data_IF_918998888482
#
_entry.id   IF_918998888482
#
_cell.length_a   1.000
_cell.length_b   1.000
_cell.length_c   1.000
_cell.angle_alpha   90.00
_cell.angle_beta   90.00
_cell.angle_gamma   90.00
#
_symmetry.space_group_name_H-M   'P 1'
#
loop_
_entity.id
_entity.type
_entity.pdbx_description
1 polymer ?
#
# COMPACT_ATOMS: atom_id res chain seq x y z
N UNK A 1 -29.70 -32.95 3.49
CA UNK A 1 -30.22 -31.18 3.95
C UNK A 1 -29.79 -30.54 5.67
N UNK A 2 -28.57 -30.06 5.63
CA UNK A 2 -28.79 -29.73 6.81
C UNK A 2 -28.19 -28.27 6.64
N UNK A 3 -29.38 -27.28 6.54
CA UNK A 3 -29.45 -25.82 6.67
C UNK A 3 -28.77 -25.66 8.19
N UNK A 4 -27.49 -25.06 8.12
CA UNK A 4 -26.80 -24.69 8.79
C UNK A 4 -27.12 -23.41 8.83
N UNK A 5 -28.26 -23.10 9.22
CA UNK A 5 -28.84 -21.29 9.50
C UNK A 5 -27.76 -20.32 9.62
N UNK A 6 -26.86 -20.11 8.35
CA UNK A 6 -26.11 -18.83 8.21
C UNK A 6 -25.96 -17.71 9.99
N UNK A 7 -25.43 -17.92 10.68
CA UNK A 7 -25.48 -17.16 12.26
C UNK A 7 -25.58 -15.47 11.27
N UNK A 8 -26.46 -14.64 11.92
CA UNK A 8 -26.92 -13.63 11.27
C UNK A 8 -25.49 -12.55 11.14
N UNK A 9 -24.40 -12.12 10.29
CA UNK A 9 -23.63 -11.21 10.15
C UNK A 9 -23.59 -10.29 10.18
N UNK A 10 -23.10 -9.23 10.78
CA UNK A 10 -23.16 -7.83 11.19
C UNK A 10 -22.11 -7.43 10.79
N UNK A 11 -21.94 -6.68 9.82
CA UNK A 11 -20.35 -5.89 9.32
C UNK A 11 -20.49 -4.49 9.52
N UNK A 12 -19.18 -3.92 10.46
CA UNK A 12 -19.55 -2.74 10.76
C UNK A 12 -18.26 -1.82 10.21
N UNK A 13 -18.34 -0.97 9.10
CA UNK A 13 -18.10 -0.92 8.07
C UNK A 13 -17.14 0.79 8.59
N UNK A 14 -15.76 0.99 8.93
CA UNK A 14 -14.68 2.01 9.25
C UNK A 14 -14.41 2.67 8.32
N UNK A 15 -13.59 3.81 7.96
CA UNK A 15 -13.28 4.75 7.69
C UNK A 15 -12.55 4.02 6.18
N UNK A 16 -13.03 4.43 4.97
CA UNK A 16 -12.98 3.50 3.65
C UNK A 16 -12.30 4.05 2.57
N UNK A 17 -11.62 3.68 1.30
CA UNK A 17 -10.97 4.44 0.32
C UNK A 17 -12.09 5.25 -0.10
N UNK A 18 -11.26 6.47 -0.46
CA UNK A 18 -12.23 7.56 -1.07
C UNK A 18 -13.28 6.93 -2.39
N UNK A 19 -14.59 7.33 -2.36
CA UNK A 19 -15.18 6.64 -2.93
C UNK A 19 -16.79 5.59 -3.15
N UNK A 20 -17.59 5.60 -4.20
CA UNK A 20 -18.61 4.34 -3.49
C UNK A 20 -18.43 3.10 -3.25
N UNK A 21 -16.58 2.78 -3.47
CA UNK A 21 -16.59 1.03 -3.32
C UNK A 21 -17.11 0.60 -1.79
N UNK A 22 -16.73 0.54 -0.55
CA UNK A 22 -17.27 0.33 0.22
C UNK A 22 -19.04 0.54 0.23
N UNK A 23 -19.74 1.44 0.07
CA UNK A 23 -21.08 1.59 -0.30
C UNK A 23 -21.71 0.29 -1.09
N UNK A 24 -20.64 0.11 -2.47
CA UNK A 24 -21.26 -1.11 -3.04
C UNK A 24 -20.93 -2.18 -2.45
N UNK A 25 -19.92 -2.76 -1.43
CA UNK A 25 -19.40 -3.76 -1.07
C UNK A 25 -20.68 -4.11 0.27
N UNK A 26 -21.13 -2.81 0.98
CA UNK A 26 -22.30 -2.81 1.82
C UNK A 26 -23.71 -2.95 1.18
N UNK A 27 -23.61 -3.14 -0.11
CA UNK A 27 -24.86 -3.57 -0.90
C UNK A 27 -25.25 -5.09 -1.15
N UNK A 28 -23.80 -5.72 -1.59
CA UNK A 28 -23.55 -6.93 -1.71
C UNK A 28 -23.41 -7.46 -0.51
N UNK A 29 -23.21 -7.52 0.51
CA UNK A 29 -23.17 -8.00 1.56
C UNK A 29 -24.52 -8.20 2.34
N UNK A 30 -25.51 -7.03 2.21
CA UNK A 30 -26.75 -7.56 2.68
C UNK A 30 -27.73 -8.12 1.38
N UNK A 31 -27.42 -8.11 0.12
CA UNK A 31 -28.19 -8.81 -0.67
C UNK A 31 -27.75 -10.47 -0.36
N UNK A 32 -26.44 -10.77 0.45
CA UNK A 32 -25.97 -11.87 0.77
C UNK A 32 -26.67 -12.53 2.39
N UNK A 33 -27.37 -11.56 2.99
CA UNK A 33 -28.22 -11.36 4.03
C UNK A 33 -27.67 -10.79 5.44
N UNK A 34 -26.63 -10.40 5.62
CA UNK A 34 -25.92 -9.93 6.43
C UNK A 34 -26.60 -8.52 6.68
N UNK A 35 -26.29 -7.65 7.87
CA UNK A 35 -26.51 -6.60 8.17
C UNK A 35 -24.73 -5.71 8.25
N UNK A 36 -25.42 -4.59 7.65
CA UNK A 36 -24.67 -3.64 7.48
C UNK A 36 -24.35 -2.28 7.93
N UNK A 37 -23.33 -1.62 9.13
CA UNK A 37 -23.25 -0.70 9.79
C UNK A 37 -21.98 0.10 9.07
N UNK A 38 -22.32 1.50 9.18
CA UNK A 38 -21.13 2.78 8.68
C UNK A 38 -21.02 3.65 9.85
N UNK A 39 -19.76 3.36 10.74
CA UNK A 39 -19.35 4.62 11.45
C UNK A 39 -18.62 5.30 10.31
N UNK A 40 -19.07 7.15 10.30
CA UNK A 40 -18.56 7.89 9.86
C UNK A 40 -17.99 9.32 10.20
N UNK A 41 -16.41 9.57 10.17
CA UNK A 41 -15.91 10.19 11.33
C UNK A 41 -15.84 11.82 10.91
N UNK A 42 -16.34 12.16 9.45
CA UNK A 42 -16.45 13.03 8.54
C UNK A 42 -17.32 13.40 7.40
N UNK A 43 -17.65 14.37 6.77
CA UNK A 43 -18.70 14.53 6.37
C UNK A 43 -18.65 13.81 4.43
N UNK A 44 -16.95 13.15 4.19
CA UNK A 44 -16.83 12.16 2.99
C UNK A 44 -17.11 11.34 3.31
N UNK A 45 -17.25 10.54 4.41
CA UNK A 45 -17.67 9.39 4.96
C UNK A 45 -19.06 9.20 4.56
N UNK A 46 -19.70 10.74 5.35
CA UNK A 46 -21.15 10.41 4.79
C UNK A 46 -21.77 10.81 3.46
N UNK A 47 -20.90 10.76 2.54
CA UNK A 47 -21.62 11.70 1.45
C UNK A 47 -21.89 10.36 0.48
N UNK A 48 -20.23 9.50 1.12
CA UNK A 48 -20.26 7.97 0.21
C UNK A 48 -21.19 7.01 0.41
N UNK A 49 -21.88 7.35 1.43
CA UNK A 49 -23.10 6.32 2.22
C UNK A 49 -23.94 6.68 2.45
N UNK A 50 -24.96 6.78 0.74
CA UNK A 50 -26.40 7.42 0.86
C UNK A 50 -27.38 6.50 1.80
N UNK A 51 -26.93 5.35 2.19
CA UNK A 51 -28.51 4.27 3.21
C UNK A 51 -27.84 4.71 4.36
N UNK A 52 -28.93 5.72 4.73
CA UNK A 52 -29.12 6.33 6.28
C UNK A 52 -29.41 6.05 7.48
N UNK A 53 -30.30 4.88 7.20
CA UNK A 53 -30.92 4.16 8.15
C UNK A 53 -29.66 3.14 8.99
N UNK A 54 -28.61 2.91 8.10
CA UNK A 54 -27.20 2.23 8.44
C UNK A 54 -26.15 3.26 8.94
N UNK A 55 -26.49 4.33 8.87
CA UNK A 55 -25.19 5.30 9.37
C UNK A 55 -25.15 5.43 10.36
N UNK A 56 -24.14 5.25 11.35
CA UNK A 56 -23.55 6.02 12.51
C UNK A 56 -22.28 7.36 12.76
N UNK A 57 -23.37 8.46 12.58
CA UNK A 57 -21.73 9.66 12.82
C UNK A 57 -21.50 9.42 14.01
N UNK A 58 -19.78 9.61 13.92
CA UNK A 58 -19.36 9.84 15.24
C UNK A 58 -18.69 11.33 15.48
N UNK A 59 -19.43 12.22 16.30
CA UNK A 59 -19.09 13.10 16.79
C UNK A 59 -17.93 13.37 17.61
N UNK A 60 -17.69 12.65 18.51
CA UNK A 60 -17.10 12.83 19.80
C UNK A 60 -15.49 13.11 19.37
N UNK A 61 -14.83 13.37 20.55
CA UNK A 61 -13.63 13.77 20.81
C UNK A 61 -12.45 12.00 20.30
N UNK A 62 -11.58 12.66 19.74
CA UNK A 62 -10.28 11.06 18.85
C UNK A 62 -10.36 10.18 20.59
N UNK A 63 -10.50 10.82 21.87
CA UNK A 63 -10.20 10.22 22.81
C UNK A 63 -11.34 9.14 23.21
N UNK A 64 -13.17 9.84 22.63
CA UNK A 64 -14.14 8.93 23.33
C UNK A 64 -14.48 7.74 22.46
N UNK A 65 -13.77 7.36 21.17
CA UNK A 65 -13.70 6.49 19.91
C UNK A 65 -14.04 5.09 21.08
N UNK A 66 -13.23 4.56 21.52
CA UNK A 66 -12.84 3.43 22.23
C UNK A 66 -14.17 3.09 23.02
N UNK A 67 -15.08 4.26 23.81
CA UNK A 67 -15.91 3.89 24.28
C UNK A 67 -17.29 3.73 23.48
N UNK A 68 -17.12 4.36 22.66
CA UNK A 68 -18.26 4.32 21.70
C UNK A 68 -18.65 3.37 20.64
N UNK A 69 -16.65 3.01 20.30
CA UNK A 69 -17.03 1.58 19.13
C UNK A 69 -17.10 0.41 20.13
N UNK A 70 -17.16 0.33 21.69
CA UNK A 70 -17.49 -0.94 22.12
C UNK A 70 -18.88 -1.07 22.71
N UNK A 71 -19.72 0.11 23.19
CA UNK A 71 -21.20 0.57 22.86
C UNK A 71 -21.66 -0.21 21.61
N UNK A 72 -20.91 0.27 20.13
CA UNK A 72 -21.67 0.32 18.91
C UNK A 72 -21.52 -1.57 18.89
N UNK A 73 -20.12 -2.36 18.97
CA UNK A 73 -19.90 -3.61 18.96
C UNK A 73 -21.14 -4.76 19.48
N UNK A 74 -20.83 -4.42 21.21
CA UNK A 74 -22.64 -4.31 22.00
C UNK A 74 -23.47 -4.37 21.14
N UNK A 75 -24.26 -3.15 21.11
CA UNK A 75 -25.54 -3.32 20.76
C UNK A 75 -26.29 -3.41 19.61
N UNK A 76 -24.98 -3.92 18.43
CA UNK A 76 -25.77 -4.36 16.97
C UNK A 76 -24.93 -5.57 17.14
N UNK A 77 -24.57 -6.39 18.05
CA UNK A 77 -23.98 -7.94 18.16
C UNK A 77 -22.88 -8.08 16.41
N UNK A 78 -21.94 -6.84 16.84
CA UNK A 78 -20.62 -6.82 15.37
C UNK A 78 -20.04 -7.84 14.99
N UNK A 79 -19.70 -8.93 14.18
CA UNK A 79 -19.55 -10.17 14.46
C UNK A 79 -17.87 -9.86 13.46
N UNK A 80 -18.15 -8.69 12.42
CA UNK A 80 -17.02 -8.26 11.13
C UNK A 80 -17.33 -6.63 11.64
N UNK A 81 -15.48 -6.29 11.12
CA UNK A 81 -15.35 -5.07 11.21
C UNK A 81 -14.35 -4.47 9.88
N UNK A 82 -14.69 -3.94 9.24
CA UNK A 82 -13.98 -3.73 7.89
C UNK A 82 -13.56 -2.26 7.34
N UNK A 83 -12.17 -1.83 7.41
CA UNK A 83 -11.52 -0.96 7.42
C UNK A 83 -10.73 -1.02 6.26
N UNK A 84 -9.83 0.21 5.81
CA UNK A 84 -9.22 0.30 4.62
C UNK A 84 -7.94 0.72 5.95
N UNK A 85 -6.74 0.32 5.69
CA UNK A 85 -5.93 0.41 5.87
C UNK A 85 -5.63 0.45 7.96
N UNK A 86 -4.83 -0.58 8.39
CA UNK A 86 -5.05 -0.83 9.87
C UNK A 86 -4.01 -0.41 10.89
N UNK A 87 -3.15 0.92 10.32
CA UNK A 87 -2.73 1.80 11.11
C UNK A 87 -3.34 3.17 11.49
N UNK A 88 -4.01 3.43 11.36
CA UNK A 88 -5.18 4.35 11.64
C UNK A 88 -5.48 4.52 12.81
N UNK A 89 -5.20 5.44 13.53
CA UNK A 89 -6.09 5.68 15.44
C UNK A 89 -7.01 4.61 15.59
N UNK A 90 -8.35 5.52 14.82
CA UNK A 90 -9.61 4.81 14.54
C UNK A 90 -9.80 2.90 14.28
N UNK A 91 -8.96 2.71 13.13
CA UNK A 91 -8.53 1.47 12.90
C UNK A 91 -7.81 0.76 13.99
N UNK A 92 -6.95 0.90 14.61
CA UNK A 92 -6.10 0.09 15.29
C UNK A 92 -6.89 -0.04 17.11
N UNK A 93 -7.22 1.21 17.53
CA UNK A 93 -7.96 0.75 18.44
C UNK A 93 -9.36 0.18 17.93
N UNK A 94 -9.53 -0.25 16.98
CA UNK A 94 -11.13 -1.46 16.76
C UNK A 94 -10.34 -2.98 16.70
N UNK A 95 -9.17 -2.69 15.88
CA UNK A 95 -8.64 -4.04 15.50
C UNK A 95 -8.16 -4.74 17.29
N UNK A 96 -7.99 -3.73 18.02
CA UNK A 96 -7.56 -4.07 19.35
C UNK A 96 -8.82 -4.81 20.15
N UNK A 97 -9.85 -4.16 20.07
CA UNK A 97 -11.21 -4.23 20.95
C UNK A 97 -11.94 -5.37 19.72
N UNK A 98 -11.50 -5.86 18.96
CA UNK A 98 -11.89 -7.28 18.03
C UNK A 98 -10.97 -8.17 18.73
N UNK A 99 -9.84 -8.14 18.89
CA UNK A 99 -9.03 -9.18 19.17
C UNK A 99 -9.42 -9.91 20.74
N UNK A 100 -10.28 -8.99 21.56
CA UNK A 100 -11.15 -9.67 22.71
C UNK A 100 -12.37 -10.17 22.48
N UNK A 101 -12.78 -9.94 21.32
CA UNK A 101 -14.27 -10.65 21.08
C UNK A 101 -14.49 -11.16 19.83
N UNK A 102 -13.51 -11.61 19.57
CA UNK A 102 -13.42 -13.03 18.31
C UNK A 102 -14.21 -12.39 16.83
N UNK A 103 -13.82 -10.93 17.00
CA UNK A 103 -14.74 -10.40 15.80
C UNK A 103 -13.51 -10.55 14.98
N UNK A 104 -14.26 -11.09 13.40
CA UNK A 104 -13.34 -10.90 12.21
C UNK A 104 -12.95 -9.49 12.00
N UNK A 105 -11.78 -8.68 11.38
CA UNK A 105 -11.18 -7.64 11.05
C UNK A 105 -10.74 -8.24 9.66
N UNK A 106 -11.95 -7.43 8.25
CA UNK A 106 -11.36 -7.31 7.23
C UNK A 106 -10.29 -5.88 7.04
N UNK A 107 -9.66 -5.88 6.29
CA UNK A 107 -8.33 -5.06 5.83
C UNK A 107 -8.75 -4.86 5.04
N UNK A 108 -8.61 -4.07 4.27
CA UNK A 108 -8.41 -3.72 2.68
C UNK A 108 -7.19 -2.60 2.62
N UNK A 109 -6.32 -2.92 1.36
CA UNK A 109 -5.17 -1.96 0.79
C UNK A 109 -5.09 -1.86 -0.11
N UNK A 110 -4.45 -0.20 -0.88
CA UNK A 110 -3.81 -0.37 -2.36
C UNK A 110 -3.19 -2.07 -1.93
N UNK A 111 -3.19 -2.07 -3.55
CA UNK A 111 -2.47 -3.64 -3.86
C UNK A 111 -0.97 -3.70 -3.06
N UNK A 112 -0.24 -4.68 -3.06
CA UNK A 112 0.80 -4.76 -2.44
C UNK A 112 1.80 -5.29 -4.50
N UNK A 113 0.94 -5.61 -5.05
CA UNK A 113 1.16 -5.73 -6.76
C UNK A 113 0.59 -4.39 -7.12
N UNK A 114 1.38 -3.99 -7.90
CA UNK A 114 0.43 -2.53 -9.23
C UNK A 114 0.59 -2.69 -10.34
N UNK A 115 -0.07 -2.29 -11.08
CA UNK A 115 -1.45 -1.62 -10.73
C UNK A 115 -2.65 -1.72 -10.99
N UNK A 116 -3.08 -3.01 -10.41
CA UNK A 116 -3.82 -3.65 -10.53
C UNK A 116 -4.94 -4.50 -9.82
N UNK A 117 -4.10 -4.59 -8.69
CA UNK A 117 -4.56 -5.39 -7.65
C UNK A 117 -5.29 -4.37 -5.96
N UNK A 118 -5.96 -5.00 -5.32
CA UNK A 118 -6.30 -4.77 -4.01
C UNK A 118 -5.75 -5.88 -3.35
N UNK A 119 -5.54 -5.17 -2.03
CA UNK A 119 -5.01 -6.13 -1.14
C UNK A 119 -6.32 -6.60 -0.35
N UNK A 120 -6.48 -7.78 0.21
CA UNK A 120 -7.78 -7.92 1.25
C UNK A 120 -6.94 -8.90 2.18
N UNK A 121 -7.20 -8.25 3.19
CA UNK A 121 -6.46 -9.87 4.54
C UNK A 121 -7.40 -9.96 5.51
N UNK A 122 -7.08 -10.73 6.77
CA UNK A 122 -7.76 -10.79 7.88
C UNK A 122 -6.71 -10.38 8.74
N UNK A 123 -7.51 -9.86 10.19
CA UNK A 123 -6.35 -9.10 10.98
C UNK A 123 -5.27 -7.96 10.63
N UNK A 124 -4.67 -8.10 9.94
CA UNK A 124 -3.48 -6.75 9.82
C UNK A 124 -3.34 -6.90 8.32
N UNK A 125 -2.78 -5.44 7.89
CA UNK A 125 -2.10 -5.68 6.53
C UNK A 125 -0.60 -5.23 6.32
N UNK A 126 0.34 -4.99 5.51
CA UNK A 126 1.20 -4.46 5.46
C UNK A 126 2.56 -5.10 6.66
N UNK A 127 2.74 -4.15 7.79
CA UNK A 127 3.68 -4.85 8.58
C UNK A 127 3.24 -5.83 9.32
N UNK A 128 1.94 -5.76 9.73
CA UNK A 128 0.45 -6.36 10.06
C UNK A 128 -0.05 -7.61 9.85
N UNK A 129 0.63 -7.76 8.51
CA UNK A 129 0.73 -8.69 7.41
C UNK A 129 0.72 -10.11 8.02
N UNK A 130 -0.35 -11.27 8.41
CA UNK A 130 0.31 -12.62 8.39
C UNK A 130 1.31 -13.14 7.00
N UNK A 131 1.38 -12.27 6.50
CA UNK A 131 2.71 -12.50 5.34
C UNK A 131 3.97 -12.47 5.94
N UNK A 132 4.20 -11.09 6.93
CA UNK A 132 5.35 -10.92 7.45
C UNK A 132 6.58 -12.38 8.14
N UNK A 133 5.55 -12.94 8.71
CA UNK A 133 6.05 -14.21 9.29
C UNK A 133 6.11 -15.70 8.52
N UNK A 134 5.21 -15.56 7.60
CA UNK A 134 5.12 -16.62 6.99
C UNK A 134 6.35 -17.18 5.84
N UNK A 135 6.69 -18.47 5.88
CA UNK A 135 8.30 -18.65 5.45
C UNK A 135 7.57 -19.32 4.38
N UNK A 136 8.99 -19.05 2.89
CA UNK A 136 8.31 -19.14 1.62
C UNK A 136 8.11 -20.78 1.50
N UNK A 137 9.01 -21.42 2.27
CA UNK A 137 8.34 -23.07 2.25
C UNK A 137 6.92 -23.31 2.69
N UNK A 138 5.90 -22.91 3.41
CA UNK A 138 4.34 -22.70 3.73
C UNK A 138 4.27 -21.89 2.39
N UNK A 139 4.40 -20.78 1.87
CA UNK A 139 4.06 -20.85 0.95
C UNK A 139 4.14 -21.47 -0.57
N UNK A 140 4.90 -22.38 -1.23
CA UNK A 140 5.43 -23.24 -1.61
C UNK A 140 4.45 -24.26 -1.51
N UNK A 141 4.37 -24.98 -0.70
CA UNK A 141 3.60 -25.89 -0.21
C UNK A 141 1.75 -25.79 -0.46
N UNK A 142 1.44 -24.58 0.15
CA UNK A 142 0.19 -23.95 0.04
C UNK A 142 0.05 -24.09 -1.59
N UNK A 143 1.09 -23.57 -2.74
CA UNK A 143 0.88 -23.60 -3.95
C UNK A 143 0.97 -25.08 -4.46
N UNK A 144 1.17 -26.21 -4.21
CA UNK A 144 1.62 -27.41 -4.65
C UNK A 144 0.22 -28.07 -4.74
N UNK A 145 -0.79 -27.42 -4.26
CA UNK A 145 -2.63 -28.16 -4.22
C UNK A 145 -3.21 -27.10 -4.72
N UNK A 146 -2.53 -26.19 -5.78
CA UNK A 146 -3.03 -25.27 -6.16
C UNK A 146 -2.80 -25.61 -8.33
N UNK A 147 -3.32 -26.27 -8.60
CA UNK A 147 -3.25 -26.25 -10.37
C UNK A 147 -3.83 -24.87 -10.91
N UNK A 148 -2.91 -23.68 -11.73
CA UNK A 148 -2.82 -23.17 -12.49
C UNK A 148 -2.28 -22.09 -13.00
N UNK A 149 -1.84 -21.83 -13.67
CA UNK A 149 -1.04 -20.52 -14.56
C UNK A 149 -1.60 -19.76 -13.93
N UNK A 150 -0.58 -18.47 -13.59
CA UNK A 150 -0.22 -17.07 -12.67
C UNK A 150 -1.04 -16.27 -13.72
N UNK A 151 -2.35 -15.65 -13.59
CA UNK A 151 -2.22 -13.99 -14.63
C UNK A 151 -1.55 -13.48 -14.81
N UNK A 152 -1.07 -13.13 -16.19
CA UNK A 152 -1.06 -11.59 -16.14
C UNK A 152 -1.21 -10.91 -16.05
N UNK A 153 -0.99 -9.63 -15.42
CA UNK A 153 -1.59 -8.53 -14.89
C UNK A 153 -2.17 -7.62 -16.72
N UNK A 154 -3.27 -7.25 -16.32
CA UNK A 154 -3.44 -6.41 -17.62
C UNK A 154 -2.76 -4.67 -17.64
N UNK A 155 -1.99 -4.66 -18.54
CA UNK A 155 -0.74 -3.84 -19.17
C UNK A 155 -1.85 -2.27 -19.28
N UNK A 156 -2.25 -1.91 -18.03
CA UNK A 156 -2.89 -0.59 -18.36
C UNK A 156 -3.40 -0.25 -16.80
N UNK A 157 -3.07 1.34 -16.34
CA UNK A 157 -3.52 1.44 -15.43
C UNK A 157 -4.85 1.69 -15.22
N UNK A 158 -5.43 1.36 -14.17
CA UNK A 158 -6.66 2.04 -13.76
C UNK A 158 -7.12 3.25 -13.87
N UNK A 159 -8.30 4.25 -14.71
CA UNK A 159 -8.08 5.41 -14.84
C UNK A 159 -8.60 6.39 -13.99
N UNK A 160 -7.27 6.96 -13.62
CA UNK A 160 -6.75 8.01 -12.72
C UNK A 160 -7.17 9.27 -12.75
N UNK A 161 -8.66 9.53 -13.71
CA UNK A 161 -9.11 10.78 -13.03
C UNK A 161 -9.68 10.49 -12.55
N UNK A 162 -10.35 9.23 -12.43
CA UNK A 162 -11.57 8.88 -10.99
C UNK A 162 -11.27 9.08 -9.81
N UNK A 163 -9.73 8.59 -10.09
CA UNK A 163 -9.19 8.56 -8.29
C UNK A 163 -9.13 9.97 -8.15
N UNK A 164 -8.17 10.81 -8.91
CA UNK A 164 -8.58 12.54 -8.38
C UNK A 164 -9.72 12.62 -8.12
N UNK A 165 -10.57 12.58 -8.86
CA UNK A 165 -12.30 13.03 -8.85
C UNK A 165 -12.76 12.88 -7.39
N UNK A 166 -12.64 11.28 -6.90
CA UNK A 166 -13.37 10.81 -5.81
C UNK A 166 -12.88 11.54 -4.78
N UNK A 167 -11.15 11.85 -5.03
CA UNK A 167 -9.97 12.43 -3.87
C UNK A 167 -10.40 13.82 -3.48
N UNK A 168 -10.68 14.56 -5.11
CA UNK A 168 -11.00 15.87 -4.94
C UNK A 168 -12.41 16.19 -4.24
N UNK A 169 -13.61 15.53 -4.76
CA UNK A 169 -14.55 15.62 -4.31
C UNK A 169 -14.91 15.17 -2.85
N UNK A 170 -14.39 14.08 -2.30
CA UNK A 170 -14.23 13.66 -0.77
C UNK A 170 -13.52 14.93 -0.11
N UNK A 171 -12.59 15.34 -0.42
CA UNK A 171 -11.88 16.62 0.20
C UNK A 171 -12.72 17.67 0.35
N UNK A 172 -13.61 18.10 -0.74
CA UNK A 172 -14.05 19.34 -1.38
C UNK A 172 -15.90 18.97 0.15
N UNK A 173 -16.31 17.98 0.42
CA UNK A 173 -17.15 17.85 1.80
C UNK A 173 -16.35 17.97 3.10
N UNK A 174 -15.17 17.24 2.92
CA UNK A 174 -14.51 17.72 4.75
C UNK A 174 -14.04 18.86 4.78
N UNK A 175 -13.67 20.01 3.50
CA UNK A 175 -13.48 21.51 4.16
C UNK A 175 -14.98 21.91 4.30
N UNK A 176 -15.78 21.99 3.17
CA UNK A 176 -16.97 23.00 2.70
C UNK A 176 -18.47 22.44 4.21
N UNK A 177 -18.42 21.04 4.10
CA UNK A 177 -19.34 20.43 4.68
C UNK A 177 -19.29 19.67 5.74
N UNK A 178 -18.12 20.04 6.64
CA UNK A 178 -17.99 19.39 7.88
C UNK A 178 -18.51 20.10 9.37
N UNK A 179 -19.28 20.51 9.11
CA UNK A 179 -19.71 21.77 10.22
C UNK A 179 -20.25 20.67 11.31
N UNK A 180 -21.16 19.22 11.08
CA UNK A 180 -21.25 18.29 12.17
C UNK A 180 -19.96 17.85 12.55
N UNK A 181 -19.17 17.74 12.17
CA UNK A 181 -17.90 17.06 12.95
C UNK A 181 -16.87 17.36 12.94
N UNK A 182 -17.08 18.68 14.16
CA UNK A 182 -16.11 19.85 14.69
C UNK A 182 -14.75 19.02 15.13
N UNK A 183 -14.88 17.51 15.99
CA UNK A 183 -13.81 17.09 16.42
C UNK A 183 -13.10 16.54 15.60
N UNK A 184 -13.30 16.08 14.66
CA UNK A 184 -12.41 15.65 13.09
C UNK A 184 -11.38 15.88 13.49
N UNK A 185 -10.05 15.03 13.60
CA UNK A 185 -8.46 15.35 13.13
C UNK A 185 -8.36 14.68 12.02
N UNK A 186 -8.03 15.68 10.84
CA UNK A 186 -7.18 14.88 9.98
C UNK A 186 -6.31 13.81 10.67
N UNK A 187 -6.10 12.43 9.78
CA UNK A 187 -4.31 11.54 10.49
C UNK A 187 -4.03 11.99 9.50
N UNK A 188 -3.26 13.29 8.84
CA UNK A 188 -2.20 13.67 8.02
C UNK A 188 -1.85 14.59 8.37
N UNK A 189 -0.77 15.24 8.97
CA UNK A 189 -0.23 16.19 9.94
C UNK A 189 -0.30 17.49 9.10
N UNK A 190 -0.39 17.67 7.56
CA UNK A 190 -0.92 18.81 6.78
C UNK A 190 -2.69 19.37 6.76
N UNK A 191 -2.66 20.35 7.14
CA UNK A 191 -4.24 21.02 6.92
C UNK A 191 -4.32 20.91 5.35
N UNK A 192 -5.63 20.63 4.95
CA UNK A 192 -6.49 20.70 3.64
C UNK A 192 -5.55 22.00 2.56
N UNK A 193 -5.51 22.83 2.71
CA UNK A 193 -5.66 23.89 2.40
C UNK A 193 -3.50 24.29 1.94
N UNK A 194 -2.59 23.89 3.16
CA UNK A 194 -1.08 23.45 2.62
C UNK A 194 -1.29 22.65 1.65
N UNK A 195 -1.95 21.71 1.53
CA UNK A 195 -2.22 20.33 0.88
C UNK A 195 -2.14 20.66 -0.62
N UNK A 196 -3.26 21.65 -0.84
CA UNK A 196 -4.23 22.54 -1.89
C UNK A 196 -2.80 23.50 -2.36
N UNK A 197 -1.92 24.27 -1.43
CA UNK A 197 -0.85 24.93 -2.17
C UNK A 197 0.03 24.15 -2.95
N UNK A 198 0.66 23.32 -2.32
CA UNK A 198 1.26 22.43 -2.93
C UNK A 198 1.11 21.91 -4.16
N UNK A 199 -0.38 21.31 -4.15
CA UNK A 199 -0.71 21.05 -5.52
C UNK A 199 -0.69 22.07 -6.89
N UNK A 200 -0.81 23.29 -6.45
CA UNK A 200 -1.27 24.31 -7.33
C UNK A 200 0.49 24.55 -7.61
N UNK A 201 1.14 25.14 -6.73
CA UNK A 201 3.23 24.40 -7.04
C UNK A 201 3.52 23.89 -7.80
N UNK A 202 2.91 22.68 -7.43
CA UNK A 202 3.52 21.32 -8.50
C UNK A 202 3.11 21.78 -9.72
N UNK A 203 1.32 21.77 -10.18
CA UNK A 203 0.72 22.06 -11.14
C UNK A 203 1.83 23.11 -12.15
N UNK A 204 2.35 23.96 -11.36
CA UNK A 204 2.58 25.13 -12.28
C UNK A 204 4.20 24.86 -13.02
N UNK A 205 4.32 24.03 -11.75
CA UNK A 205 6.24 23.41 -12.02
C UNK A 205 6.13 22.53 -12.39
N UNK A 206 4.92 21.88 -13.00
CA UNK A 206 5.06 20.61 -13.85
C UNK A 206 5.99 20.18 -15.20
N UNK A 207 6.24 21.32 -16.21
CA UNK A 207 6.91 21.60 -17.31
C UNK A 207 8.29 21.57 -16.63
N UNK A 208 8.72 22.69 -15.62
CA UNK A 208 9.97 22.45 -15.62
C UNK A 208 10.33 21.21 -15.02
N UNK A 209 9.61 20.61 -14.29
CA UNK A 209 10.39 19.53 -13.38
C UNK A 209 9.73 17.67 -14.46
N UNK A 210 9.32 18.28 -15.88
CA UNK A 210 9.19 17.24 -16.81
C UNK A 210 10.63 17.09 -17.58
N UNK A 211 11.25 18.49 -18.00
CA UNK A 211 11.91 18.91 -18.46
C UNK A 211 13.63 18.28 -17.74
N UNK A 212 13.35 18.76 -16.15
CA UNK A 212 14.21 18.75 -15.24
C UNK A 212 14.76 16.74 -15.46
N UNK A 213 13.51 16.41 -15.50
CA UNK A 213 13.53 14.80 -15.08
C UNK A 213 13.91 14.12 -16.36
N UNK A 214 13.49 14.51 -17.77
CA UNK A 214 13.79 13.84 -19.05
C UNK A 214 15.48 14.37 -18.96
N UNK A 215 16.43 15.44 -18.56
CA UNK A 215 17.50 15.90 -18.69
C UNK A 215 18.32 14.96 -17.49
N UNK A 216 17.85 14.85 -16.63
CA UNK A 216 18.15 13.88 -15.34
C UNK A 216 18.48 12.02 -15.82
N UNK A 217 17.45 11.68 -16.57
CA UNK A 217 16.83 10.33 -16.81
C UNK A 217 18.30 10.46 -17.76
N UNK A 218 17.97 10.69 -18.77
CA UNK A 218 18.99 10.73 -20.39
C UNK A 218 20.31 10.98 -19.51
N UNK A 219 21.17 11.91 -18.24
CA UNK A 219 22.22 11.82 -18.21
C UNK A 219 22.94 10.75 -17.72
N UNK A 220 21.83 9.73 -16.90
CA UNK A 220 21.90 8.52 -16.32
C UNK A 220 22.45 7.63 -17.29
N UNK A 221 21.08 7.04 -18.46
CA UNK A 221 21.25 6.29 -19.07
C UNK A 221 22.88 6.29 -20.04
N UNK A 222 23.02 7.93 -20.82
CA UNK A 222 23.94 7.84 -21.66
C UNK A 222 25.13 7.98 -20.81
N UNK A 223 25.26 8.23 -19.55
CA UNK A 223 26.55 8.27 -18.65
C UNK A 223 27.46 6.93 -18.97
N UNK A 224 27.16 5.58 -19.27
CA UNK A 224 27.91 4.97 -19.68
C UNK A 224 28.63 3.82 -18.04
N UNK A 225 27.67 4.44 -16.96
CA UNK A 225 28.50 4.19 -15.29
C UNK A 225 27.88 3.25 -15.27
N UNK A 226 27.77 2.30 -14.59
CA UNK A 226 27.16 0.93 -13.37
C UNK A 226 26.41 2.37 -12.16
N UNK A 227 25.31 1.90 -11.63
CA UNK A 227 24.88 2.33 -11.18
C UNK A 227 23.85 1.54 -10.06
N UNK A 228 23.70 1.87 -8.75
CA UNK A 228 22.70 1.43 -7.48
C UNK A 228 21.39 2.36 -7.35
N UNK A 229 20.35 1.86 -7.21
CA UNK A 229 19.19 2.48 -6.97
C UNK A 229 18.59 3.01 -5.10
N UNK A 230 18.85 3.81 -4.68
CA UNK A 230 17.87 4.44 -3.82
C UNK A 230 16.14 4.70 -3.93
N UNK A 231 15.13 4.03 -3.66
CA UNK A 231 13.98 4.49 -4.35
C UNK A 231 13.30 4.60 -2.80
N UNK A 232 12.71 5.79 -2.63
CA UNK A 232 12.55 7.18 -1.44
C UNK A 232 11.32 6.98 -1.42
N UNK A 233 10.39 6.63 -0.34
CA UNK A 233 8.79 7.12 -0.29
C UNK A 233 8.61 8.55 0.44
N UNK A 234 7.82 8.56 0.37
CA UNK A 234 7.06 9.75 0.96
C UNK A 234 7.68 9.50 2.65
N UNK A 235 7.80 10.40 3.39
CA UNK A 235 8.02 10.42 5.03
C UNK A 235 6.76 10.54 5.40
N UNK A 236 5.74 10.83 5.01
CA UNK A 236 4.09 10.56 5.32
C UNK A 236 3.54 9.81 5.25
N UNK A 237 3.99 8.84 4.52
CA UNK A 237 3.59 7.49 4.56
C UNK A 237 3.28 6.74 5.48
N UNK A 238 2.03 5.91 6.30
CA UNK A 238 1.84 5.53 7.14
C UNK A 238 3.07 3.93 7.41
N UNK A 239 3.27 3.58 6.42
CA UNK A 239 4.15 2.68 6.03
C UNK A 239 5.83 2.99 6.68
N UNK A 240 6.06 4.18 5.90
CA UNK A 240 7.24 4.75 6.65
C UNK A 240 7.38 5.32 8.03
N UNK A 241 5.99 5.77 8.19
CA UNK A 241 6.00 6.10 10.11
C UNK A 241 6.04 4.94 10.85
N UNK A 242 5.43 4.17 10.71
CA UNK A 242 5.10 2.68 11.48
C UNK A 242 5.68 1.49 11.43
N UNK A 243 6.58 1.59 10.21
CA UNK A 243 6.76 0.28 9.70
C UNK A 243 8.61 0.41 9.23
N UNK A 244 9.04 1.68 9.25
CA UNK A 244 10.80 2.23 9.35
C UNK A 244 11.30 2.14 10.59
N UNK A 245 13.06 1.73 10.05
CA UNK A 245 13.70 2.19 11.36
C UNK A 245 14.51 3.50 11.24
N UNK A 246 13.56 4.34 10.61
CA UNK A 246 14.00 5.65 10.40
C UNK A 246 13.14 6.79 10.97
N UNK A 247 13.80 7.88 11.89
CA UNK A 247 12.98 8.82 12.06
C UNK A 247 12.45 9.77 10.99
N UNK A 248 13.18 9.97 9.69
CA UNK A 248 13.38 10.64 8.91
C UNK A 248 13.79 10.16 7.22
N UNK A 249 13.32 10.60 6.51
CA UNK A 249 14.31 10.24 5.32
C UNK A 249 15.56 10.85 5.21
N UNK A 250 15.92 12.23 5.81
CA UNK A 250 17.34 12.34 5.95
C UNK A 250 18.28 11.31 6.49
N UNK A 251 17.68 10.85 7.89
CA UNK A 251 18.30 9.40 8.63
C UNK A 251 18.95 8.43 7.63
N UNK A 252 17.57 7.66 6.30
CA UNK A 252 17.67 7.04 5.41
C UNK A 252 18.83 7.42 4.58
N UNK A 253 18.81 8.21 3.80
CA UNK A 253 19.99 8.81 2.98
C UNK A 253 21.33 9.03 3.60
N UNK A 254 21.62 9.68 4.66
CA UNK A 254 22.53 9.21 5.64
C UNK A 254 23.30 8.08 5.74
N UNK A 255 22.40 7.30 6.13
CA UNK A 255 22.81 5.65 6.27
C UNK A 255 23.59 5.34 4.93
N UNK A 256 22.40 5.34 3.60
CA UNK A 256 22.90 4.92 2.43
C UNK A 256 24.13 5.37 2.02
N UNK A 257 24.38 6.77 1.69
CA UNK A 257 25.39 7.63 1.25
C UNK A 257 26.64 7.29 2.17
N UNK A 258 26.97 6.50 3.25
CA UNK A 258 27.93 6.27 4.13
C UNK A 258 28.00 5.16 3.70
N UNK A 259 27.23 4.06 3.63
CA UNK A 259 27.47 2.80 3.33
C UNK A 259 27.91 2.67 1.73
N UNK A 260 27.37 3.17 0.52
CA UNK A 260 28.35 4.00 -0.28
C UNK A 260 29.23 4.26 -0.59
N UNK A 261 29.48 5.06 0.07
CA UNK A 261 30.98 5.43 0.62
C UNK A 261 31.97 4.38 0.50
N UNK A 262 31.74 3.58 1.69
CA UNK A 262 32.89 2.84 2.31
C UNK A 262 33.10 1.06 0.78
N UNK A 263 31.58 1.13 0.74
CA UNK A 263 31.55 -0.28 -0.52
C UNK A 263 31.48 -0.15 -1.60
N UNK A 264 30.99 0.71 -2.57
CA UNK A 264 30.81 0.76 -3.99
C UNK A 264 32.15 1.85 -4.82
N UNK A 265 32.49 0.60 -5.67
CA UNK A 265 33.42 0.71 -6.56
C UNK A 265 33.65 1.96 -7.17
N UNK A 266 34.92 3.15 -7.18
CA UNK A 266 34.96 4.47 -7.35
C UNK A 266 34.11 4.83 -9.12
N UNK A 267 33.57 4.03 -9.97
CA UNK A 267 33.22 4.07 -10.90
C UNK A 267 31.63 3.95 -10.88
N UNK A 268 31.39 3.53 -10.03
CA UNK A 268 30.00 3.20 -9.72
C UNK A 268 29.18 4.45 -9.09
N UNK A 269 27.99 5.30 -9.24
CA UNK A 269 27.21 5.89 -9.30
C UNK A 269 25.36 5.56 -8.70
N UNK A 270 25.39 6.33 -7.63
CA UNK A 270 23.98 5.96 -6.73
C UNK A 270 23.19 7.04 -6.99
N UNK A 271 21.75 6.42 -7.74
CA UNK A 271 20.84 7.00 -8.24
C UNK A 271 19.64 7.15 -7.19
N UNK A 272 19.62 8.56 -6.59
CA UNK A 272 18.46 8.44 -5.90
C UNK A 272 17.15 8.95 -6.23
N UNK A 273 16.35 8.13 -6.18
CA UNK A 273 15.00 8.36 -7.05
C UNK A 273 13.78 8.94 -6.21
N UNK A 274 13.37 9.77 -6.02
CA UNK A 274 12.29 10.29 -5.32
C UNK A 274 10.78 9.72 -5.78
N UNK A 275 9.74 9.76 -4.96
CA UNK A 275 8.89 9.33 -5.06
C UNK A 275 7.33 10.04 -6.02
N UNK A 276 6.67 9.79 -6.59
CA UNK A 276 6.12 10.27 -7.76
C UNK A 276 5.31 11.58 -7.14
N UNK A 277 5.11 12.03 -6.28
CA UNK A 277 3.96 12.42 -4.94
C UNK A 277 5.15 13.52 -4.24
N UNK A 278 6.80 12.90 -4.10
CA UNK A 278 7.50 13.78 -3.80
C UNK A 278 7.05 15.55 -3.96
N UNK A 279 6.62 16.28 -2.74
CA UNK A 279 6.25 17.84 -3.10
C UNK A 279 7.40 18.89 -2.59
N UNK A 280 8.42 18.47 -2.07
CA UNK A 280 9.89 19.26 -1.57
C UNK A 280 9.37 19.60 -0.30
N UNK A 281 8.67 18.67 1.09
CA UNK A 281 8.71 19.17 2.23
C UNK A 281 10.10 18.75 2.53
N UNK A 282 10.56 17.49 2.34
CA UNK A 282 11.73 17.18 2.95
C UNK A 282 13.12 17.77 2.31
N UNK A 283 13.69 18.11 2.92
CA UNK A 283 15.23 18.99 2.30
C UNK A 283 16.01 18.12 1.45
N UNK A 284 15.42 16.91 0.65
CA UNK A 284 15.98 15.52 0.32
C UNK A 284 17.45 16.42 -0.42
N UNK A 285 17.32 17.06 -1.68
CA UNK A 285 18.22 17.98 -2.62
C UNK A 285 18.87 18.21 -1.72
N UNK A 286 19.27 19.25 -0.27
CA UNK A 286 19.98 20.24 0.02
C UNK A 286 20.97 18.92 0.70
N UNK A 287 20.45 17.89 1.07
CA UNK A 287 20.66 16.88 2.04
C UNK A 287 21.62 16.14 1.33
N UNK A 288 21.22 15.90 0.25
CA UNK A 288 22.23 15.25 -0.64
C UNK A 288 23.49 15.53 -1.27
N UNK A 289 23.27 16.66 -1.16
CA UNK A 289 24.36 17.92 -1.27
C UNK A 289 25.62 18.40 -0.35
N UNK A 290 25.02 17.88 0.50
CA UNK A 290 25.58 17.95 2.16
C UNK A 290 26.33 16.75 2.44
N UNK A 291 25.55 15.66 2.22
CA UNK A 291 26.11 14.05 2.66
C UNK A 291 27.05 13.82 1.32
N UNK A 292 26.88 14.07 -0.14
CA UNK A 292 27.58 13.93 -0.96
C UNK A 292 28.87 14.60 -0.98
N UNK A 293 29.38 15.98 -0.50
CA UNK A 293 30.59 16.45 -0.68
C UNK A 293 31.07 16.05 1.08
N UNK A 294 30.35 15.47 2.23
CA UNK A 294 30.82 14.87 3.48
C UNK A 294 31.59 13.59 3.37
N UNK A 295 30.95 12.89 2.42
CA UNK A 295 31.48 11.74 1.85
C UNK A 295 32.26 11.14 0.91
N UNK A 296 32.89 12.35 0.14
CA UNK A 296 33.40 12.61 -0.85
C UNK A 296 32.76 12.04 -2.47
N UNK A 297 31.73 11.52 -2.47
CA UNK A 297 30.94 11.62 -3.46
C UNK A 297 30.23 12.42 -4.64
N UNK A 298 30.59 13.61 -4.54
CA UNK A 298 30.50 14.68 -5.95
C UNK A 298 30.66 14.15 -7.09
N UNK A 299 29.54 14.15 -7.82
CA UNK A 299 29.76 13.41 -9.10
C UNK A 299 29.26 12.54 -9.23
N UNK A 300 29.03 11.50 -8.31
CA UNK A 300 28.64 10.29 -8.16
C UNK A 300 27.13 10.07 -7.88
N UNK A 301 25.96 10.60 -7.54
CA UNK A 301 25.41 10.44 -6.90
C UNK A 301 24.21 11.70 -7.68
N UNK A 302 22.97 10.68 -8.30
CA UNK A 302 22.35 11.97 -8.99
C UNK A 302 20.94 11.82 -8.36
N UNK A 303 20.04 12.94 -8.35
CA UNK A 303 18.65 12.72 -7.67
C UNK A 303 18.05 12.81 -9.11
N UNK A 304 16.71 11.95 -8.95
CA UNK A 304 15.65 12.10 -9.93
C UNK A 304 14.83 12.13 -9.63
N UNK A 305 13.90 13.23 -9.94
CA UNK A 305 12.03 13.67 -9.34
C UNK A 305 11.48 12.62 -10.28
N UNK A 306 10.53 11.65 -9.58
CA UNK A 306 9.96 10.73 -10.41
C UNK A 306 10.31 10.41 -11.34
N UNK A 307 9.16 9.78 -12.21
CA UNK A 307 9.23 9.27 -13.84
C UNK A 307 9.10 7.77 -13.61
N UNK A 308 8.87 6.74 -14.83
CA UNK A 308 9.01 5.38 -14.88
C UNK A 308 10.25 5.10 -14.45
N UNK A 309 9.80 4.00 -13.73
CA UNK A 309 10.97 3.04 -12.77
C UNK A 309 11.57 2.24 -13.51
N UNK A 310 10.77 1.26 -14.40
CA UNK A 310 11.15 0.43 -15.04
C UNK A 310 12.32 0.85 -16.05
N UNK A 311 12.74 1.68 -16.67
CA UNK A 311 13.79 2.33 -17.37
C UNK A 311 14.77 2.58 -16.86
N UNK A 312 14.90 3.13 -15.33
CA UNK A 312 15.75 3.29 -14.36
C UNK A 312 16.65 1.78 -14.16
N UNK A 313 15.10 0.50 -13.66
CA UNK A 313 16.25 -0.42 -13.44
C UNK A 313 16.33 -1.48 -14.63
N UNK A 314 16.28 -0.94 -15.78
CA UNK A 314 16.77 -2.03 -16.81
C UNK A 314 18.19 -2.33 -16.78
N UNK A 315 19.10 -1.10 -16.04
CA UNK A 315 20.53 -0.84 -16.05
C UNK A 315 21.16 -1.10 -14.52
N UNK A 316 20.29 -1.04 -13.74
CA UNK A 316 20.61 -1.33 -12.52
C UNK A 316 21.38 -2.27 -11.64
N UNK A 317 22.43 -2.14 -10.95
CA UNK A 317 23.47 -2.94 -10.43
C UNK A 317 22.56 -3.46 -9.07
N UNK A 318 22.29 -2.55 -7.84
CA UNK A 318 21.57 -3.10 -7.08
C UNK A 318 20.43 -1.98 -6.84
N UNK A 319 19.31 -2.05 -5.63
CA UNK A 319 18.62 -1.30 -5.10
C UNK A 319 18.72 -1.42 -3.72
N UNK A 320 18.32 -0.36 -2.92
CA UNK A 320 18.03 0.04 -1.64
C UNK A 320 16.59 0.60 -1.34
N UNK A 321 15.93 0.23 -0.39
CA UNK A 321 14.47 1.16 -0.22
C UNK A 321 14.20 0.81 1.41
N UNK A 322 13.12 1.64 1.90
CA UNK A 322 12.89 1.17 3.41
C UNK A 322 11.93 0.02 3.33
N UNK A 323 10.67 0.27 3.02
CA UNK A 323 9.74 -0.61 2.68
C UNK A 323 9.19 -0.26 1.48
N UNK A 324 9.34 0.50 0.14
CA UNK A 324 8.38 0.54 -0.77
C UNK A 324 7.69 -0.68 -1.67
N UNK A 325 6.81 -0.54 -2.04
CA UNK A 325 6.06 -1.63 -2.75
C UNK A 325 6.83 -0.91 -4.52
N UNK A 326 7.68 -0.80 -4.83
CA UNK A 326 8.29 -0.51 -5.87
C UNK A 326 9.80 -1.30 -5.62
N UNK A 327 10.00 -1.92 -4.58
CA UNK A 327 10.93 -2.96 -4.08
C UNK A 327 10.57 -3.71 -4.85
N UNK A 328 9.50 -4.67 -5.17
CA UNK A 328 8.48 -5.76 -5.52
C UNK A 328 9.18 -5.41 -7.63
N UNK A 329 9.65 -3.91 -7.97
CA UNK A 329 9.36 -4.17 -9.00
C UNK A 329 10.96 -4.85 -9.36
N UNK A 330 12.46 -4.57 -8.36
CA UNK A 330 13.62 -4.76 -8.40
C UNK A 330 13.49 -6.23 -8.55
N UNK A 331 12.95 -6.57 -7.68
CA UNK A 331 13.17 -8.23 -7.11
C UNK A 331 12.76 -8.78 -8.62
N UNK A 332 11.62 -8.76 -9.29
CA UNK A 332 10.45 -9.02 -10.09
C UNK A 332 11.97 -9.07 -11.10
N UNK A 333 12.84 -8.22 -11.54
CA UNK A 333 13.94 -7.89 -12.76
C UNK A 333 15.24 -8.92 -11.93
N UNK A 334 15.04 -9.91 -11.62
CA UNK A 334 15.89 -10.21 -10.32
C UNK A 334 17.42 -9.58 -9.80
N UNK A 335 17.36 -8.24 -9.85
CA UNK A 335 17.90 -7.41 -9.20
C UNK A 335 18.23 -7.19 -7.79
N UNK A 336 19.41 -7.50 -7.15
CA UNK A 336 19.80 -7.22 -5.97
C UNK A 336 19.00 -6.19 -4.83
N UNK A 337 18.42 -6.34 -3.84
CA UNK A 337 17.59 -5.38 -2.63
C UNK A 337 17.63 -5.42 -1.44
N UNK A 338 18.28 -4.22 -0.82
CA UNK A 338 18.49 -3.84 0.69
C UNK A 338 17.16 -3.73 1.29
N UNK A 339 16.47 -3.88 1.71
CA UNK A 339 15.03 -3.29 2.57
C UNK A 339 15.35 -3.12 4.21
N UNK A 340 15.00 -1.97 4.87
CA UNK A 340 15.16 -1.37 5.81
C UNK A 340 14.11 -1.58 6.77
N UNK A 341 13.36 -1.41 6.00
CA UNK A 341 12.18 -1.41 6.79
C UNK A 341 10.63 -2.60 6.99
N UNK A 342 9.73 -3.10 7.85
CA UNK A 342 8.83 -4.03 7.45
C UNK A 342 8.15 -3.95 6.18
N UNK A 343 8.75 -4.88 5.38
CA UNK A 343 7.64 -5.02 4.15
C UNK A 343 7.16 -6.51 3.96
N UNK A 344 6.18 -6.82 3.63
CA UNK A 344 6.12 -8.60 3.59
C UNK A 344 6.71 -9.07 2.15
N UNK A 345 7.56 -8.69 1.10
CA UNK A 345 8.53 -9.17 0.93
C UNK A 345 9.59 -9.19 1.00
N UNK A 346 9.91 -8.63 2.73
CA UNK A 346 11.13 -8.67 3.09
C UNK A 346 11.83 -10.34 3.84
N UNK A 347 12.13 -11.02 2.80
CA UNK A 347 12.31 -12.59 2.87
C UNK A 347 13.95 -12.61 2.45
N UNK A 348 14.33 -13.59 3.26
CA UNK A 348 15.83 -13.84 3.07
C UNK A 348 16.05 -14.69 2.17
N UNK A 349 15.42 -15.10 1.14
CA UNK A 349 15.70 -15.62 0.14
C UNK A 349 16.07 -14.62 -1.08
N UNK A 350 15.48 -13.93 -1.11
CA UNK A 350 15.24 -12.65 -2.17
C UNK A 350 15.52 -11.31 -1.44
N UNK A 351 15.83 -11.08 -0.21
CA UNK A 351 15.75 -9.67 0.09
C UNK A 351 17.51 -9.93 1.03
N UNK A 352 18.34 -9.10 0.79
CA UNK A 352 19.95 -9.30 1.24
C UNK A 352 19.95 -8.64 2.48
N UNK A 353 20.42 -9.71 3.29
CA UNK A 353 20.59 -9.44 4.75
C UNK A 353 22.34 -8.53 5.02
N UNK A 354 22.66 -8.23 3.92
CA UNK A 354 24.82 -7.65 4.00
C UNK A 354 24.41 -6.07 4.52
N UNK A 355 25.56 -6.03 5.22
CA UNK A 355 25.40 -5.02 6.00
C UNK A 355 25.86 -3.93 4.46
N UNK A 356 25.51 -2.87 4.23
CA UNK A 356 25.49 -1.68 4.00
C UNK A 356 26.86 -1.75 2.46
N UNK A 357 28.25 -1.67 3.28
CA UNK A 357 29.04 -1.70 2.54
C UNK A 357 29.36 -2.80 1.80
N UNK A 358 28.93 -4.11 2.32
CA UNK A 358 29.39 -5.04 1.85
C UNK A 358 28.14 -5.51 0.44
N UNK A 359 26.93 -5.28 0.63
CA UNK A 359 26.21 -5.08 -0.39
C UNK A 359 26.32 -4.20 -1.75
N UNK A 360 26.89 -2.85 -1.26
CA UNK A 360 27.73 -2.24 -2.49
C UNK A 360 28.84 -2.66 -3.26
N UNK A 361 29.79 -3.14 -2.18
CA UNK A 361 30.62 -3.83 -2.53
C UNK A 361 30.16 -5.31 -3.91
N UNK A 362 29.53 -6.03 -3.20
CA UNK A 362 28.90 -7.50 -3.85
C UNK A 362 27.72 -7.74 -3.14
N UNK A 363 26.81 -7.30 -3.94
CA UNK A 363 25.55 -7.77 -3.64
C UNK A 363 25.21 -9.44 -3.89
N UNK A 364 24.36 -9.78 -3.14
CA UNK A 364 24.13 -10.99 -3.36
C UNK A 364 22.86 -10.89 -3.99
N UNK A 365 22.56 -11.97 -5.47
CA UNK A 365 21.62 -12.47 -6.25
C UNK A 365 20.79 -13.08 -5.66
N UNK A 366 19.39 -12.04 -5.74
CA UNK A 366 18.15 -13.20 -4.85
C UNK A 366 18.10 -14.03 -5.70
N UNK A 367 16.96 -15.26 -5.04
CA UNK A 367 16.62 -16.19 -5.26
C UNK A 367 15.27 -16.13 -5.94
N UNK A 368 15.28 -15.65 -6.98
CA UNK A 368 13.92 -15.58 -8.51
C UNK A 368 13.01 -16.71 -7.97
N UNK A 369 13.52 -17.73 -8.07
CA UNK A 369 12.27 -19.29 -8.08
C UNK A 369 11.47 -18.63 -7.32
N UNK A 370 12.16 -18.27 -5.89
CA UNK A 370 11.41 -18.29 -4.43
C UNK A 370 10.47 -16.91 -4.70
N UNK A 371 11.35 -16.17 -4.83
CA UNK A 371 10.45 -14.47 -5.43
C UNK A 371 9.13 -15.06 -6.45
N UNK A 372 9.25 -15.67 -7.45
CA UNK A 372 7.93 -16.01 -8.38
C UNK A 372 6.94 -16.73 -7.88
N UNK A 373 7.35 -17.59 -6.97
CA UNK A 373 6.53 -18.36 -5.89
C UNK A 373 5.45 -17.50 -4.28
N UNK A 374 6.95 -16.64 -4.12
CA UNK A 374 5.91 -15.71 -3.47
C UNK A 374 5.10 -14.86 -4.19
N UNK A 375 5.63 -14.30 -5.05
CA UNK A 375 4.57 -13.77 -6.10
C UNK A 375 3.24 -14.20 -6.57
N UNK A 376 2.83 -15.31 -7.12
CA UNK A 376 1.91 -16.55 -7.19
C UNK A 376 1.01 -16.49 -6.23
N UNK A 377 1.80 -16.99 -4.90
CA UNK A 377 1.02 -17.06 -3.88
C UNK A 377 0.13 -15.92 -3.36
N UNK A 378 0.92 -14.52 -3.38
CA UNK A 378 0.15 -13.45 -3.00
C UNK A 378 -0.94 -12.87 -4.53
N UNK A 379 -0.83 -13.58 -5.27
CA UNK A 379 -1.93 -13.58 -6.62
C UNK A 379 -2.97 -14.56 -6.36
N UNK A 380 -2.88 -15.75 -5.68
CA UNK A 380 -3.58 -17.07 -5.38
C UNK A 380 -4.01 -16.52 -3.60
N UNK A 381 -4.04 -15.98 -2.92
CA UNK A 381 -4.64 -15.29 -2.02
C UNK A 381 -5.19 -13.60 -1.95
N UNK A 382 -4.06 -12.93 -0.91
CA UNK A 382 -4.70 -11.62 -0.88
C UNK A 382 -4.57 -10.52 -1.99
N UNK A 383 -4.16 -11.00 -2.81
CA UNK A 383 -4.08 -9.86 -4.37
C UNK A 383 -5.15 -10.33 -5.11
N UNK A 384 -6.41 -9.23 -4.60
CA UNK A 384 -7.61 -9.46 -5.63
C UNK A 384 -7.52 -8.24 -7.17
N UNK A 385 -7.78 -9.12 -7.70
CA UNK A 385 -8.23 -7.87 -9.19
C UNK A 385 -9.05 -6.92 -9.43
N UNK A 386 -8.93 -5.95 -9.22
CA UNK A 386 -9.95 -4.22 -9.26
C UNK A 386 -9.39 -3.56 -9.04
N UNK A 387 -10.30 -2.71 -8.51
CA UNK A 387 -9.87 -1.41 -7.77
C UNK A 387 -11.10 -0.47 -7.10
N UNK A 388 -10.41 0.17 -6.43
CA UNK A 388 -11.50 1.06 -5.98
C UNK A 388 -12.13 2.43 -6.63
N UNK A 389 -11.46 2.71 -7.46
CA UNK A 389 -11.81 4.19 -8.03
C UNK A 389 -12.46 4.25 -9.37
N UNK A 390 -11.97 2.92 -10.77
CA UNK A 390 -12.60 2.85 -11.58
C UNK A 390 -13.84 2.44 -11.71
N UNK A 391 -14.90 2.32 -12.05
CA UNK A 391 -16.70 1.94 -12.22
C UNK A 391 -15.97 0.15 -12.61
N UNK A 392 -15.02 0.17 -13.59
CA UNK A 392 -15.06 -1.06 -14.22
C UNK A 392 -13.76 -1.79 -12.79
N UNK A 393 -13.06 -1.97 -12.37
CA UNK A 393 -12.09 -1.83 -11.17
C UNK A 393 -13.50 -2.45 -10.16
N UNK A 394 -13.94 -1.61 -9.34
CA UNK A 394 -15.07 -1.63 -8.39
C UNK A 394 -15.32 -3.01 -8.78
N UNK A 395 -16.40 -3.17 -9.99
CA UNK A 395 -16.97 -4.22 -10.30
C UNK A 395 -16.61 -5.59 -10.25
N UNK A 396 -15.52 -5.51 -10.34
CA UNK A 396 -14.67 -6.55 -10.89
C UNK A 396 -13.96 -6.81 -8.91
N UNK A 397 -13.59 -5.93 -8.34
CA UNK A 397 -13.09 -6.39 -7.18
C UNK A 397 -14.29 -7.03 -6.32
N UNK A 398 -15.30 -6.17 -6.55
CA UNK A 398 -16.62 -6.30 -5.76
C UNK A 398 -17.34 -7.97 -5.95
N UNK A 399 -17.23 -8.78 -7.19
CA UNK A 399 -17.41 -9.91 -7.34
C UNK A 399 -16.33 -10.91 -7.55
N UNK A 400 -15.03 -10.87 -6.39
CA UNK A 400 -14.27 -11.87 -5.91
C UNK A 400 -14.52 -11.72 -4.44
N UNK A 401 -14.31 -10.30 -3.56
CA UNK A 401 -14.25 -10.31 -2.83
C UNK A 401 -15.27 -10.28 -1.46
N UNK A 402 -16.71 -10.01 -1.77
CA UNK A 402 -17.69 -10.03 -0.95
C UNK A 402 -17.86 -11.65 -0.49
N UNK A 403 -17.96 -12.88 -1.32
CA UNK A 403 -17.44 -14.25 -1.25
C UNK A 403 -16.51 -14.53 -0.29
N UNK A 404 -15.08 -13.98 -0.84
CA UNK A 404 -13.98 -14.12 0.45
C UNK A 404 -14.46 -13.32 1.51
N UNK A 405 -14.91 -12.14 2.14
CA UNK A 405 -15.67 -11.71 3.32
C UNK A 405 -16.42 -12.82 3.77
N UNK A 406 -17.69 -13.32 3.21
CA UNK A 406 -18.77 -14.38 3.39
C UNK A 406 -17.98 -16.20 3.70
N UNK A 407 -16.95 -16.37 3.21
CA UNK A 407 -16.09 -17.27 3.50
C UNK A 407 -16.14 -17.92 5.29
N UNK A 408 -15.83 -18.70 5.69
CA UNK A 408 -15.30 -18.75 7.17
C UNK A 408 -13.39 -18.81 7.09
N UNK A 409 -13.24 -19.56 6.37
CA UNK A 409 -11.71 -19.28 6.11
C UNK A 409 -11.01 -18.08 5.49
N UNK A 410 -9.98 -17.91 6.38
CA UNK A 410 -9.14 -16.16 5.82
C UNK A 410 -8.07 -16.94 4.45
N UNK A 411 -8.16 -15.98 3.54
CA UNK A 411 -7.85 -16.24 2.01
C UNK A 411 -6.28 -17.01 2.05
N UNK A 412 -5.58 -16.93 3.02
CA UNK A 412 -4.54 -17.94 2.70
C UNK A 412 -4.74 -19.64 3.54
N UNK A 413 -5.77 -19.62 4.31
CA UNK A 413 -6.26 -20.85 4.62
C UNK A 413 -7.28 -21.42 3.69
N UNK A 414 -7.74 -20.53 2.66
CA UNK A 414 -8.63 -20.90 2.14
C UNK A 414 -7.94 -21.83 0.97
N UNK A 415 -6.57 -21.02 0.60
CA UNK A 415 -5.90 -21.57 -0.58
C UNK A 415 -5.50 -22.98 -0.26
N UNK A 416 -4.96 -23.12 1.17
CA UNK A 416 -4.12 -24.36 1.64
C UNK A 416 -5.60 -25.39 1.42
N UNK A 417 -6.47 -25.08 2.27
CA UNK A 417 -7.87 -26.47 1.99
C UNK A 417 -7.93 -26.72 0.96
N UNK A 418 -7.62 -26.02 -0.46
CA UNK A 418 -8.28 -25.93 -1.90
C UNK A 418 -9.74 -25.87 -1.75
N UNK A 419 -10.28 -24.84 -1.30
CA UNK A 419 -11.72 -24.44 -0.46
C UNK A 419 -11.29 -23.04 -1.63
N UNK A 420 -10.30 -22.60 -2.22
CA UNK A 420 -9.88 -21.16 -2.84
C UNK A 420 -11.10 -21.22 -4.66
N UNK A 421 -12.22 -20.14 -4.12
CA UNK A 421 -12.85 -20.03 -5.21
C UNK A 421 -11.67 -19.76 -6.44
N UNK A 422 -11.88 -20.27 -7.74
CA UNK A 422 -11.15 -20.03 -9.00
C UNK A 422 -11.21 -18.45 -9.39
N UNK A 423 -10.10 -18.14 -9.27
CA UNK A 423 -9.80 -16.97 -9.82
C UNK A 423 -10.08 -16.22 -11.30
N UNK A 424 -10.86 -16.68 -11.86
CA UNK A 424 -10.96 -16.30 -12.98
C UNK A 424 -10.83 -14.36 -13.46
N UNK A 425 -9.83 -14.24 -14.31
CA UNK A 425 -9.93 -12.80 -14.49
C UNK A 425 -10.59 -12.81 -15.69
N UNK A 426 -11.80 -12.54 -15.88
CA UNK A 426 -12.68 -11.81 -17.38
C UNK A 426 -11.90 -10.70 -18.19
N UNK A 427 -11.15 -11.52 -19.16
CA UNK A 427 -11.07 -10.89 -20.53
C UNK A 427 -12.22 -10.16 -20.64
N UNK A 428 -12.11 -9.01 -20.94
CA UNK A 428 -13.30 -8.38 -21.63
C UNK A 428 -12.93 -8.21 -22.86
N UNK A 429 -13.61 -8.66 -23.93
CA UNK A 429 -13.16 -8.73 -25.43
C UNK A 429 -13.65 -7.39 -25.68
N UNK A 430 -12.84 -6.54 -26.09
CA UNK A 430 -12.95 -5.61 -26.47
C UNK A 430 -13.16 -5.27 -27.94
#
# INVERSE_FOLDING_TARGET
>A
MTSTARAERVFLFLQGPHGPFFHGLGRMLRAAGGQVWRVGFNAGDRAFWPHRASYLPFRGKPGDWPAALAAILEQRNVTDIVLYGDTRPVHAAAIAAAASRAITVHVFEEGYMRPYWVTYERGGSNGNSRLMDMPISEMQNALALSDLEAPLPPAHWGDMRQHMFYGALYHWFVMFANRAYRNFRPHRDLSVTREFRLYIKRLLLMPAHGIERRAATWRIRSGGFPYHLALLQLEHDSSFRMHSPFASMTDFLAEILQGFAQGAPPHHHLVVKAHPLEDGRAPIRAELARLSRLHGLVGRVHYVRGGKLARLLDDARSAVTVNSTAGQQVLWRGIPLRVFGRAVYAKPEFVSGQRLNDFFTCATRPDNRAYKDFRRFLLETSQVPGGFYSRRGRRQLLRHVTDMMLSPLDPYDALKSGTAAPRQQLRAVT
#
